data_IF_360215138895
#
_entry.id   IF_360215138895
#
_cell.length_a   1.000
_cell.length_b   1.000
_cell.length_c   1.000
_cell.angle_alpha   90.00
_cell.angle_beta   90.00
_cell.angle_gamma   90.00
#
_symmetry.space_group_name_H-M   'P 1'
#
loop_
_entity.id
_entity.type
_entity.pdbx_description
1 polymer ?
#
# COMPACT_ATOMS: atom_id res chain seq x y z
N UNK A 1 -7.55 0.66 -1.04
CA UNK A 1 -6.87 -0.07 -1.61
C UNK A 1 -5.35 1.26 -1.24
N UNK A 2 -4.51 0.32 -1.61
CA UNK A 2 -3.00 0.67 -1.25
C UNK A 2 -2.78 1.47 -2.26
N UNK A 3 -1.78 2.03 -2.79
CA UNK A 3 -0.47 2.14 -3.72
C UNK A 3 0.00 0.90 -4.20
N UNK A 4 -0.08 0.76 -5.56
CA UNK A 4 0.32 -0.92 -5.80
C UNK A 4 1.48 -0.90 -6.40
N UNK A 5 1.99 -1.80 -6.81
CA UNK A 5 3.82 -1.98 -7.05
C UNK A 5 3.60 -2.60 -8.51
N UNK A 6 2.96 -3.07 -8.55
CA UNK A 6 3.28 -4.09 -9.78
C UNK A 6 1.88 -2.97 -11.13
N UNK A 7 1.54 -1.51 -10.70
CA UNK A 7 0.81 -0.83 -11.71
C UNK A 7 1.95 0.55 -12.40
N UNK A 8 2.23 0.15 -13.49
CA UNK A 8 3.28 1.88 -14.19
C UNK A 8 1.76 2.65 -14.39
N UNK A 9 1.75 3.61 -13.44
CA UNK A 9 0.89 4.62 -13.60
C UNK A 9 1.40 5.61 -14.20
N UNK A 10 3.04 5.87 -15.53
CA UNK A 10 3.38 6.42 -16.27
C UNK A 10 2.93 6.06 -17.53
N UNK A 11 1.69 5.01 -17.48
CA UNK A 11 1.35 4.38 -18.59
C UNK A 11 -0.10 3.95 -18.73
N UNK A 12 -0.87 5.05 -18.03
CA UNK A 12 -2.51 5.04 -17.94
C UNK A 12 -3.19 4.23 -19.06
N UNK A 13 -2.46 4.65 -20.38
CA UNK A 13 -3.34 4.02 -21.05
C UNK A 13 -3.11 2.57 -22.06
N UNK A 14 -2.05 2.01 -21.13
CA UNK A 14 -2.02 0.66 -21.34
C UNK A 14 -2.55 -0.56 -20.15
N UNK A 15 -3.68 -1.29 -20.86
CA UNK A 15 -4.12 -2.22 -19.90
C UNK A 15 -3.53 -3.15 -19.29
N UNK A 16 -3.59 -2.82 -17.76
CA UNK A 16 -2.69 -3.41 -16.89
C UNK A 16 -3.68 -4.20 -15.51
N UNK A 17 -3.12 -5.48 -14.90
CA UNK A 17 -4.01 -6.00 -14.29
C UNK A 17 -3.23 -6.13 -12.77
N UNK A 18 -4.02 -6.10 -11.47
CA UNK A 18 -3.22 -6.02 -10.22
C UNK A 18 -4.62 -6.50 -9.48
N UNK A 19 -4.34 -7.62 -8.63
CA UNK A 19 -5.25 -7.90 -7.24
C UNK A 19 -5.54 -6.58 -6.54
N UNK A 20 -4.66 -5.64 -6.13
CA UNK A 20 -5.15 -4.92 -5.36
C UNK A 20 -3.95 -4.95 -3.92
N UNK A 21 -3.29 -6.09 -4.00
CA UNK A 21 -2.66 -6.77 -2.83
C UNK A 21 -1.26 -6.69 -2.81
N UNK A 22 -0.84 -6.07 -3.45
CA UNK A 22 1.38 -5.74 -3.25
C UNK A 22 1.05 -4.51 -3.23
N UNK A 23 1.07 -3.99 -2.24
CA UNK A 23 1.22 -2.67 -1.85
C UNK A 23 2.74 -2.12 -1.62
N UNK A 24 2.56 -0.84 -2.62
CA UNK A 24 4.12 -0.11 -2.41
C UNK A 24 4.11 0.66 -0.97
N UNK A 25 3.32 1.58 -1.24
CA UNK A 25 2.82 2.19 -0.06
C UNK A 25 1.34 2.11 0.73
N UNK A 26 1.58 2.15 2.39
CA UNK A 26 0.32 1.80 3.18
C UNK A 26 -0.15 3.63 3.04
N UNK A 27 -1.25 3.28 3.24
CA UNK A 27 -2.29 4.81 3.79
C UNK A 27 -1.72 5.75 2.33
N UNK A 28 -1.63 5.37 1.07
CA UNK A 28 -1.67 5.97 0.05
C UNK A 28 -2.74 5.78 -0.70
N UNK A 29 -3.80 6.51 -1.55
CA UNK A 29 -4.24 6.04 -2.53
C UNK A 29 -3.78 5.98 -3.56
N UNK A 30 -4.60 4.84 -4.07
CA UNK A 30 -3.47 4.21 -5.62
C UNK A 30 -3.79 5.49 -7.06
N UNK A 31 -2.75 5.42 -7.28
CA UNK A 31 -2.15 6.72 -8.40
C UNK A 31 -3.31 6.36 -10.04
N UNK A 32 -3.25 4.90 -10.37
CA UNK A 32 -4.14 4.91 -11.06
C UNK A 32 -5.16 5.19 -11.96
N UNK A 33 -5.87 5.18 -10.36
CA UNK A 33 -7.46 5.48 -10.77
C UNK A 33 -7.21 7.60 -10.28
N UNK A 34 -6.54 8.19 -10.75
CA UNK A 34 -6.06 9.44 -10.41
C UNK A 34 -6.20 10.18 -11.83
N UNK A 35 -7.06 10.98 -12.23
CA UNK A 35 -6.55 12.09 -13.26
C UNK A 35 -5.56 12.68 -13.24
N UNK A 36 -4.23 12.51 -12.09
CA UNK A 36 -3.50 12.71 -11.90
C UNK A 36 -2.48 12.25 -11.33
N UNK A 37 -1.75 10.34 -11.42
CA UNK A 37 -0.92 10.06 -10.56
C UNK A 37 -0.06 10.65 -9.81
N UNK A 38 1.00 11.80 -10.53
CA UNK A 38 2.28 12.55 -10.24
C UNK A 38 1.94 13.26 -8.69
N UNK A 39 0.58 14.14 -8.38
CA UNK A 39 0.31 14.74 -7.75
C UNK A 39 -0.53 14.24 -6.56
N UNK A 40 -0.15 14.00 -5.39
CA UNK A 40 -0.70 13.56 -4.20
C UNK A 40 -1.78 14.39 -3.80
N UNK A 41 -1.83 15.43 -3.88
CA UNK A 41 -3.44 16.24 -3.50
C UNK A 41 -4.27 15.85 -4.19
N UNK A 42 -4.45 15.42 -5.62
CA UNK A 42 -5.18 15.06 -6.77
C UNK A 42 -5.49 13.60 -6.35
N UNK A 43 -4.57 13.26 -6.05
CA UNK A 43 -4.66 11.11 -5.36
C UNK A 43 -5.74 11.48 -4.56
N UNK A 44 -5.68 12.13 -3.25
CA UNK A 44 -7.09 12.82 -2.30
C UNK A 44 -7.81 13.24 -2.23
N UNK A 45 -7.73 14.07 -3.24
CA UNK A 45 -8.81 15.04 -3.62
C UNK A 45 -10.07 14.24 -4.08
N UNK A 46 -9.23 13.36 -5.07
CA UNK A 46 -10.63 12.48 -5.69
C UNK A 46 -11.43 11.32 -5.30
N UNK A 47 -10.13 10.69 -4.65
CA UNK A 47 -10.80 9.90 -3.84
C UNK A 47 -11.63 9.91 -2.80
N UNK A 48 -11.44 11.38 -1.81
CA UNK A 48 -12.61 11.60 -0.93
C UNK A 48 -13.68 12.32 -2.13
N UNK A 49 -13.49 13.15 -3.08
CA UNK A 49 -14.86 12.94 -3.79
C UNK A 49 -15.21 11.57 -4.42
N UNK A 50 -14.93 10.53 -4.39
CA UNK A 50 -15.75 9.07 -5.12
C UNK A 50 -16.32 8.83 -3.68
N UNK A 51 -15.72 8.96 -2.39
CA UNK A 51 -16.23 8.81 -0.93
C UNK A 51 -17.49 9.37 -0.98
N UNK A 52 -17.27 10.75 -1.10
CA UNK A 52 -18.87 11.58 -1.00
C UNK A 52 -19.76 11.32 -1.50
N UNK A 53 -19.49 10.91 -3.22
CA UNK A 53 -20.58 10.68 -4.32
C UNK A 53 -20.81 9.18 -3.80
N UNK A 54 -20.55 8.62 -3.44
CA UNK A 54 -20.97 6.65 -2.78
C UNK A 54 -22.40 7.27 -2.04
N UNK A 55 -21.38 8.18 -0.71
CA UNK A 55 -22.30 8.79 0.62
C UNK A 55 -23.79 9.58 0.22
N UNK A 56 -23.30 10.42 -0.57
CA UNK A 56 -24.71 10.81 -1.37
C UNK A 56 -25.64 9.46 -1.93
N UNK A 57 -25.23 8.84 -2.30
CA UNK A 57 -26.17 7.75 -3.21
C UNK A 57 -26.38 6.74 -1.99
N UNK A 58 -26.14 7.17 -1.03
CA UNK A 58 -26.72 6.28 -0.21
C UNK A 58 -25.74 4.77 0.41
N UNK A 59 -24.38 4.67 -0.24
CA UNK A 59 -24.01 3.56 -0.31
C UNK A 59 -22.16 3.98 0.63
N UNK A 60 -22.85 2.75 1.71
CA UNK A 60 -21.40 2.82 2.75
C UNK A 60 -19.99 2.50 1.67
N UNK A 61 -18.74 3.12 2.04
CA UNK A 61 -17.68 3.01 1.56
C UNK A 61 -16.57 1.77 2.88
N UNK A 62 -16.41 0.83 2.65
CA UNK A 62 -15.48 -0.14 3.05
C UNK A 62 -14.07 0.06 2.81
N UNK A 63 -12.84 0.49 3.42
CA UNK A 63 -11.58 -0.14 2.69
C UNK A 63 -10.94 -1.04 2.99
N UNK A 64 -10.78 -1.83 2.08
CA UNK A 64 -10.02 -3.09 1.70
C UNK A 64 -8.40 -3.07 2.25
N UNK A 65 -7.89 -3.07 2.77
CA UNK A 65 -6.47 -2.57 3.27
C UNK A 65 -5.26 -4.35 3.52
N UNK A 66 -3.66 -3.90 2.91
CA UNK A 66 -3.69 -5.05 3.31
C UNK A 66 -2.10 -4.53 4.10
N UNK A 67 -1.75 -4.41 5.75
CA UNK A 67 -0.48 -4.62 6.22
C UNK A 67 0.34 -5.39 6.67
N UNK A 68 -0.17 -6.63 6.33
CA UNK A 68 0.69 -8.19 6.53
C UNK A 68 2.01 -8.29 5.88
N UNK A 69 1.95 -7.38 4.77
CA UNK A 69 3.30 -7.81 3.79
C UNK A 69 4.06 -6.35 2.80
N UNK A 70 4.84 -6.00 2.01
CA UNK A 70 4.91 -5.65 1.18
C UNK A 70 5.26 -5.96 -0.18
N UNK A 71 5.03 -5.38 -0.82
CA UNK A 71 5.54 -6.21 -2.33
C UNK A 71 6.94 -6.70 -2.36
N UNK A 72 8.10 -5.66 -1.89
CA UNK A 72 9.66 -5.93 -2.34
C UNK A 72 9.83 -5.36 -0.87
N UNK A 73 10.61 -6.22 -0.08
CA UNK A 73 11.59 -5.51 1.13
C UNK A 73 12.33 -4.34 1.08
N UNK A 74 13.39 -4.33 -0.02
CA UNK A 74 14.07 -3.99 -0.86
C UNK A 74 14.10 -2.84 -1.15
N UNK A 75 12.79 -2.44 -1.80
CA UNK A 75 12.29 -1.42 -2.64
C UNK A 75 11.41 -0.57 -1.74
N UNK A 76 11.28 -1.18 -0.48
CA UNK A 76 10.02 -0.34 0.87
C UNK A 76 10.89 0.62 0.99
N UNK A 77 10.56 1.45 0.89
CA UNK A 77 10.55 3.13 1.79
C UNK A 77 10.83 2.58 3.29
N UNK A 78 10.37 2.25 3.68
CA UNK A 78 10.71 1.41 5.43
C UNK A 78 11.72 0.75 5.36
N UNK A 79 11.95 0.29 4.81
CA UNK A 79 13.63 -0.76 4.58
C UNK A 79 14.92 0.63 4.34
N UNK A 80 14.31 1.40 3.67
CA UNK A 80 15.59 2.63 3.17
C UNK A 80 15.68 3.90 4.30
N UNK A 81 14.46 3.73 5.03
CA UNK A 81 14.52 4.75 6.02
C UNK A 81 15.20 4.28 7.79
N UNK A 82 14.67 3.01 7.48
CA UNK A 82 15.35 2.76 9.23
C UNK A 82 15.58 0.63 8.91
N UNK A 83 16.56 0.50 8.30
CA UNK A 83 16.98 -0.89 7.48
C UNK A 83 16.29 -2.03 8.75
N UNK A 84 15.90 -3.19 8.52
CA UNK A 84 15.63 -4.16 9.78
C UNK A 84 14.38 -3.56 10.64
N UNK A 85 14.25 -2.79 10.91
CA UNK A 85 13.15 -2.22 11.72
C UNK A 85 11.88 -3.05 11.58
N UNK A 86 10.85 -2.53 9.89
CA UNK A 86 9.98 -2.32 9.97
C UNK A 86 9.66 -4.07 9.04
N UNK A 87 10.33 -5.15 9.36
CA UNK A 87 9.98 -6.22 8.52
C UNK A 87 10.53 -7.23 9.53
N UNK A 88 9.71 -8.05 9.89
CA UNK A 88 9.63 -9.19 10.72
C UNK A 88 11.42 -10.58 10.38
N UNK A 89 12.15 -10.82 11.25
CA UNK A 89 13.28 -11.42 10.93
C UNK A 89 13.13 -13.05 11.63
N UNK A 90 13.26 -14.11 11.58
CA UNK A 90 13.40 -15.27 12.24
C UNK A 90 14.73 -15.36 12.97
N UNK A 91 14.83 -16.59 13.88
CA UNK A 91 15.96 -16.88 14.74
C UNK A 91 17.42 -16.64 13.88
N UNK A 92 17.32 -17.30 12.95
CA UNK A 92 18.44 -17.12 12.12
C UNK A 92 18.55 -15.54 11.38
N UNK A 93 18.21 -14.78 11.72
CA UNK A 93 18.25 -13.19 11.03
C UNK A 93 17.67 -13.17 9.40
N UNK A 94 17.04 -14.40 8.73
CA UNK A 94 16.16 -14.04 8.00
C UNK A 94 14.95 -13.57 7.67
N UNK A 95 14.54 -13.08 7.06
CA UNK A 95 13.50 -12.24 6.92
C UNK A 95 12.22 -13.28 6.75
N UNK A 96 11.10 -13.49 7.11
CA UNK A 96 10.44 -14.19 7.89
C UNK A 96 9.43 -14.13 7.35
N UNK A 97 7.84 -14.90 6.40
CA UNK A 97 7.11 -15.25 5.40
C UNK A 97 5.76 -15.76 6.38
N UNK A 98 5.65 -15.17 7.12
CA UNK A 98 4.23 -15.53 8.25
C UNK A 98 3.06 -15.50 6.91
N UNK A 99 2.91 -14.13 5.76
CA UNK A 99 2.17 -14.00 5.30
C UNK A 99 1.59 -14.78 3.99
N UNK A 100 2.84 -15.84 3.78
CA UNK A 100 2.99 -16.47 2.69
C UNK A 100 2.84 -15.47 1.13
N UNK A 101 3.63 -14.60 1.40
CA UNK A 101 3.68 -13.34 0.39
C UNK A 101 5.30 -13.12 -0.01
N UNK A 102 5.83 -13.75 0.67
CA UNK A 102 7.19 -13.11 0.38
C UNK A 102 8.16 -12.17 1.51
N UNK A 103 7.20 -12.22 2.49
CA UNK A 103 7.58 -11.36 3.73
C UNK A 103 6.51 -11.20 5.20
N UNK A 104 6.80 -10.46 5.78
CA UNK A 104 5.53 -10.02 6.78
C UNK A 104 6.43 -8.68 7.58
N UNK A 105 5.30 -7.60 7.70
CA UNK A 105 5.52 -6.53 8.43
C UNK A 105 5.92 -7.14 10.11
N UNK A 106 6.52 -6.40 10.68
CA UNK A 106 6.79 -6.21 11.94
C UNK A 106 6.01 -5.60 12.97
N UNK A 107 4.51 -6.12 12.78
CA UNK A 107 3.37 -5.70 13.41
C UNK A 107 3.29 -5.87 15.16
N UNK A 108 4.17 -6.20 15.80
CA UNK A 108 4.64 -6.51 17.19
C UNK A 108 5.33 -4.92 17.77
N UNK A 109 6.44 -4.28 16.74
CA UNK A 109 7.37 -3.23 16.87
C UNK A 109 6.23 -1.85 16.45
N UNK A 110 6.61 -1.08 17.90
CA UNK A 110 5.60 0.19 17.99
C UNK A 110 5.75 0.98 17.05
N UNK A 111 6.69 1.05 15.99
CA UNK A 111 6.80 2.44 15.32
C UNK A 111 6.05 1.49 14.42
N UNK A 112 5.49 0.60 13.95
CA UNK A 112 5.09 -0.45 13.15
C UNK A 112 3.32 0.01 13.27
N UNK A 113 3.20 -0.13 14.38
CA UNK A 113 1.51 -0.27 15.12
C UNK A 113 1.06 1.39 14.88
N UNK A 114 2.19 2.18 15.36
CA UNK A 114 1.78 3.42 15.50
C UNK A 114 1.69 3.91 13.80
N UNK A 115 2.40 3.56 12.93
CA UNK A 115 2.51 3.99 11.80
C UNK A 115 1.11 3.20 10.96
N UNK A 116 0.19 2.17 11.42
CA UNK A 116 -0.75 1.38 10.81
C UNK A 116 -2.20 1.97 11.37
#
# INVERSE_FOLDING_TARGET
SFDFASIDESKPDVAQYNWGYDPLNYNVPEGSYSTNAADPKTRIREFKQMVQALHKAGIRVILDVVYNHTFDINGSNFQKTYPDYFFRKNAEGKYSDGSGCGNETASDKELMRQFM
#
